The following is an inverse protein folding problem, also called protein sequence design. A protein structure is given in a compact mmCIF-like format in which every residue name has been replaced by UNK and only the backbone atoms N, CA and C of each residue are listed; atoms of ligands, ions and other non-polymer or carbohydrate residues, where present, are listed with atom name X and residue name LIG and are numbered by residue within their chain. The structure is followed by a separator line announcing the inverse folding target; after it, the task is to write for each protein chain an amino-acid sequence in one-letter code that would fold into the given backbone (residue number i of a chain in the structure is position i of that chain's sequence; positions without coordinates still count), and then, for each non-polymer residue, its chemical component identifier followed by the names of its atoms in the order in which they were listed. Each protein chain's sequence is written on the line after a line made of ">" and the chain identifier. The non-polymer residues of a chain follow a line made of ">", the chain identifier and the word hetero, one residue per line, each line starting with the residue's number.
data_IF_344412108464
#
_entry.id   IF_344412108464
#
_cell.length_a   1.000
_cell.length_b   1.000
_cell.length_c   1.000
_cell.angle_alpha   90.00
_cell.angle_beta   90.00
_cell.angle_gamma   90.00
#
_symmetry.space_group_name_H-M   'P 1'
#
loop_
_entity.id
_entity.type
_entity.pdbx_description
1 polymer ?
#
# COMPACT_ATOMS: atom_id res chain seq x y z
N UNK A 1 -2.46 0.58 -11.01
CA UNK A 1 -2.14 0.45 -9.94
C UNK A 1 -0.88 0.27 -9.07
N UNK A 2 -0.51 0.24 -8.37
CA UNK A 2 0.88 -0.19 -7.72
C UNK A 2 1.26 -0.78 -7.23
N UNK A 3 0.02 -1.82 -6.29
CA UNK A 3 -0.01 -2.77 -5.73
C UNK A 3 -0.51 -3.99 -6.47
N UNK A 4 0.49 -5.04 -7.00
CA UNK A 4 0.26 -6.30 -7.51
C UNK A 4 0.51 -7.62 -6.84
N UNK A 5 0.31 -8.95 -7.66
CA UNK A 5 1.07 -9.85 -7.12
C UNK A 5 0.73 -10.47 -5.61
N UNK A 6 1.65 -11.57 -5.18
CA UNK A 6 1.57 -11.81 -4.15
C UNK A 6 1.11 -11.52 -2.60
N UNK A 7 0.20 -11.81 -1.83
CA UNK A 7 0.04 -10.93 -0.55
C UNK A 7 1.56 -10.90 0.21
N UNK A 8 1.63 -10.05 1.06
CA UNK A 8 2.99 -9.93 2.04
C UNK A 8 2.05 -10.04 3.68
N UNK A 9 2.71 -10.09 4.46
CA UNK A 9 1.99 -10.14 5.77
C UNK A 9 1.81 -8.61 6.60
N UNK A 10 2.66 -7.57 5.95
CA UNK A 10 2.16 -6.17 6.36
C UNK A 10 0.78 -5.50 5.37
N UNK A 11 0.60 -6.10 4.23
CA UNK A 11 -1.13 -6.37 3.64
C UNK A 11 -2.02 -6.59 4.03
N UNK A 12 -1.25 -7.92 4.65
CA UNK A 12 -3.13 -8.47 5.39
C UNK A 12 -3.13 -8.38 6.72
N UNK A 13 -1.76 -7.73 7.80
CA UNK A 13 -2.53 -7.07 8.84
C UNK A 13 -2.97 -5.76 8.71
N UNK A 14 -2.62 -4.98 7.43
CA UNK A 14 -3.40 -3.48 6.98
C UNK A 14 -4.80 -3.68 6.59
N UNK A 15 -4.79 -5.10 5.58
CA UNK A 15 -6.67 -5.10 5.45
C UNK A 15 -7.62 -5.59 6.80
N UNK A 16 -6.71 -6.59 7.48
CA UNK A 16 -7.70 -6.98 8.66
C UNK A 16 -8.26 -5.88 9.08
N UNK A 17 -7.42 -4.62 9.78
CA UNK A 17 -7.83 -3.66 10.77
C UNK A 17 -8.22 -2.84 9.98
N UNK A 18 -8.34 -2.53 8.65
CA UNK A 18 -9.41 -1.74 7.67
C UNK A 18 -10.18 -2.20 7.39
N UNK A 19 -10.41 -3.92 7.62
CA UNK A 19 -11.92 -4.52 6.95
C UNK A 19 -12.56 -4.24 8.46
N UNK A 20 -11.90 -4.23 9.74
CA UNK A 20 -12.51 -4.25 11.15
C UNK A 20 -13.43 -2.85 11.20
N UNK A 21 -12.76 -1.59 11.24
CA UNK A 21 -12.61 -0.05 11.36
C UNK A 21 -13.67 -0.35 10.37
N UNK A 22 -14.17 -0.44 9.25
CA UNK A 22 -14.82 0.08 8.20
C UNK A 22 -15.95 -0.90 8.45
N UNK A 23 -16.19 -2.12 9.05
CA UNK A 23 -17.38 -2.85 9.76
C UNK A 23 -18.32 -1.53 10.81
N UNK A 24 -17.24 -1.67 11.38
CA UNK A 24 -17.62 -0.90 12.60
C UNK A 24 -18.06 0.60 12.46
N UNK A 25 -17.35 0.95 11.25
CA UNK A 25 -18.19 2.37 11.00
C UNK A 25 -17.48 3.76 11.56
N UNK A 26 -15.92 3.59 11.92
CA UNK A 26 -15.33 4.51 12.76
C UNK A 26 -14.26 5.14 11.71
N UNK A 27 -14.57 5.03 10.79
CA UNK A 27 -13.45 5.42 9.64
C UNK A 27 -13.81 6.89 9.45
N UNK A 28 -12.91 8.13 9.21
CA UNK A 28 -13.44 8.89 8.69
C UNK A 28 -13.26 9.10 7.61
N UNK A 29 -14.20 8.51 6.65
CA UNK A 29 -13.92 8.90 5.03
C UNK A 29 -15.34 10.44 4.75
N UNK A 30 -14.39 11.18 4.48
CA UNK A 30 -15.09 12.95 4.31
C UNK A 30 -15.57 12.59 2.77
N UNK A 31 -16.04 11.93 1.96
CA UNK A 31 -15.98 11.35 0.44
C UNK A 31 -17.67 12.05 0.19
N UNK A 32 -18.65 11.43 0.58
CA UNK A 32 -19.49 11.75 0.53
C UNK A 32 -20.23 10.67 -0.39
N UNK A 33 -19.32 9.76 -1.14
CA UNK A 33 -19.35 8.80 -1.97
C UNK A 33 -19.21 7.73 -1.29
N UNK A 34 -20.79 6.87 -1.35
CA UNK A 34 -21.06 5.42 -0.57
C UNK A 34 -20.05 4.04 -1.72
N UNK A 35 -19.18 4.35 -1.41
CA UNK A 35 -18.00 2.93 -1.83
C UNK A 35 -18.52 1.49 -0.81
N UNK A 36 -18.57 0.94 -1.80
CA UNK A 36 -18.70 -0.96 -1.13
C UNK A 36 -17.45 -1.11 -0.13
N UNK A 37 -17.08 -1.85 0.41
CA UNK A 37 -16.14 -2.60 1.01
C UNK A 37 -14.95 -2.92 0.31
N UNK A 38 -15.02 -3.86 -0.77
CA UNK A 38 -14.46 -3.62 -2.12
C UNK A 38 -13.44 -2.45 -2.67
N UNK A 39 -14.34 -1.60 -3.18
CA UNK A 39 -13.78 -0.36 -3.56
C UNK A 39 -12.88 0.65 -3.02
N UNK A 40 -13.39 0.80 -1.25
CA UNK A 40 -12.38 1.16 0.04
C UNK A 40 -11.45 0.62 0.19
N UNK A 41 -11.55 -0.57 -0.06
CA UNK A 41 -10.22 -1.91 0.65
C UNK A 41 -8.92 -1.49 -0.70
N UNK A 42 -9.88 -1.57 -1.66
CA UNK A 42 -9.02 -1.63 -3.14
C UNK A 42 -8.08 -0.11 -3.34
N UNK A 43 -9.39 0.94 -3.14
CA UNK A 43 -8.37 2.15 -2.93
C UNK A 43 -7.11 2.39 -1.84
N UNK A 44 -7.87 2.05 -0.66
CA UNK A 44 -6.09 1.84 0.70
C UNK A 44 -4.94 0.96 0.59
N UNK A 45 -5.28 0.10 -0.39
CA UNK A 45 -4.14 -0.76 -0.61
C UNK A 45 -3.72 -0.57 -1.86
N UNK A 46 -4.01 0.65 -2.94
CA UNK A 46 -3.96 0.61 -4.53
C UNK A 46 -3.55 -0.65 -5.62
N UNK A 47 -4.75 -1.26 -5.07
CA UNK A 47 -4.38 -2.49 -5.76
C UNK A 47 -5.62 -2.41 -6.67
N UNK A 48 -5.68 -3.68 -7.36
CA UNK A 48 -6.98 -4.10 -8.34
C UNK A 48 -8.07 -4.43 -7.59
N UNK A 49 -9.49 -4.18 -7.61
CA UNK A 49 -10.16 -4.84 -6.61
C UNK A 49 -10.97 -5.70 -6.73
N UNK A 50 -10.22 -6.65 -7.97
CA UNK A 50 -10.48 -8.10 -8.12
C UNK A 50 -9.47 -9.15 -6.75
N UNK A 51 -8.27 -8.31 -6.63
CA UNK A 51 -6.99 -9.04 -6.08
C UNK A 51 -7.80 -9.09 -4.39
N UNK A 52 -8.59 -7.98 -3.87
CA UNK A 52 -10.14 -7.69 -3.15
C UNK A 52 -10.68 -8.98 -3.35
N UNK A 53 -11.26 -9.34 -3.92
CA UNK A 53 -12.66 -9.93 -4.63
C UNK A 53 -12.04 -11.43 -4.08
N UNK A 54 -11.00 -12.10 -4.42
CA UNK A 54 -10.16 -12.85 -4.62
C UNK A 54 -9.87 -13.17 -2.90
N UNK A 55 -9.23 -12.59 -2.52
CA UNK A 55 -8.79 -12.80 -0.99
C UNK A 55 -10.09 -12.98 -0.25
N UNK A 56 -11.38 -11.93 -0.36
CA UNK A 56 -12.45 -11.86 0.53
C UNK A 56 -13.57 -12.49 -0.01
N UNK A 57 -13.11 -14.27 -0.47
CA UNK A 57 -14.00 -14.53 -1.38
C UNK A 57 -15.06 -15.50 -0.18
N UNK A 58 -16.22 -15.63 -0.62
CA UNK A 58 -17.12 -16.59 0.35
C UNK A 58 -17.01 -17.62 0.87
N UNK A 59 -16.70 -18.30 1.95
CA UNK A 59 -16.55 -19.33 2.46
C UNK A 59 -14.76 -19.46 2.79
N UNK A 60 -14.29 -18.40 2.07
CA UNK A 60 -13.10 -18.36 3.26
C UNK A 60 -13.19 -17.84 4.69
N UNK A 61 -12.07 -18.18 5.56
CA UNK A 61 -12.02 -17.41 6.85
C UNK A 61 -10.95 -16.28 6.51
N UNK A 62 -11.39 -15.20 7.39
CA UNK A 62 -10.93 -13.62 7.82
C UNK A 62 -11.07 -13.34 8.66
N UNK A 63 -10.29 -13.19 9.60
CA UNK A 63 -9.98 -12.30 11.26
C UNK A 63 -10.90 -13.20 11.93
N UNK A 64 -10.98 -14.81 11.81
CA UNK A 64 -11.30 -16.06 12.63
C UNK A 64 -12.61 -15.72 11.85
N UNK A 65 -13.26 -15.16 11.01
CA UNK A 65 -14.83 -15.41 10.50
C UNK A 65 -14.41 -15.85 9.46
N UNK A 66 -15.93 -16.83 9.33
CA UNK A 66 -16.59 -17.37 7.84
C UNK A 66 -17.47 -16.37 6.89
N UNK A 67 -16.63 -15.77 5.63
CA UNK A 67 -17.27 -14.44 4.65
C UNK A 67 -18.44 -15.02 4.04
N UNK A 68 -19.20 -14.92 4.53
CA UNK A 68 -20.95 -14.44 3.74
C UNK A 68 -20.91 -14.11 2.18
N UNK A 69 -22.16 -14.41 1.47
CA UNK A 69 -22.02 -14.24 0.02
C UNK A 69 -22.15 -12.62 0.39
N UNK A 70 -21.45 -11.75 -0.56
CA UNK A 70 -22.02 -10.23 -1.06
C UNK A 70 -21.15 -9.40 0.30
N UNK A 71 -20.38 -10.00 0.86
CA UNK A 71 -19.44 -9.34 1.53
C UNK A 71 -18.87 -8.10 1.38
N UNK A 72 -18.08 -8.33 0.04
CA UNK A 72 -16.97 -7.23 -0.49
C UNK A 72 -18.24 -5.86 -1.06
N UNK A 73 -19.52 -6.18 -1.29
CA UNK A 73 -20.72 -5.50 -1.41
C UNK A 73 -21.06 -4.45 -0.39
N UNK A 74 -20.89 -4.50 0.32
CA UNK A 74 -21.17 -3.98 1.94
C UNK A 74 -20.72 -2.58 1.65
N UNK A 75 -21.87 -1.64 1.93
CA UNK A 75 -21.96 0.08 1.82
C UNK A 75 -21.21 0.32 3.48
N UNK A 76 -20.04 1.10 3.56
CA UNK A 76 -19.96 2.06 4.50
C UNK A 76 -21.25 3.28 5.33
N UNK A 77 -20.87 2.11 6.74
CA UNK A 77 -22.14 3.02 7.64
C UNK A 77 -20.95 3.73 8.72
N UNK A 78 -21.32 5.13 8.73
CA UNK A 78 -20.68 5.80 10.10
C UNK A 78 -21.24 5.81 11.18
N UNK A 79 -20.54 5.66 12.39
CA UNK A 79 -21.05 5.35 13.52
C UNK A 79 -20.97 7.07 14.27
N UNK A 80 -21.60 7.16 14.79
CA UNK A 80 -21.35 8.65 15.32
C UNK A 80 -21.03 8.65 16.61
N UNK A 81 -21.51 7.69 17.78
CA UNK A 81 -20.73 7.60 18.90
C UNK A 81 -19.26 6.43 18.54
N UNK A 82 -18.03 7.28 19.45
CA UNK A 82 -16.60 6.75 19.43
C UNK A 82 -16.70 6.18 20.79
N UNK A 83 -16.24 4.86 21.13
CA UNK A 83 -15.87 4.56 22.23
C UNK A 83 -14.09 4.34 22.30
N UNK A 84 -13.67 4.28 23.92
CA UNK A 84 -12.08 4.86 23.62
C UNK A 84 -11.69 3.10 22.84
N UNK A 85 -12.33 2.18 22.84
CA UNK A 85 -11.89 1.07 22.26
C UNK A 85 -11.82 1.06 21.19
N UNK A 86 -12.37 2.22 20.10
CA UNK A 86 -12.38 2.57 18.62
C UNK A 86 -11.03 3.01 18.81
N UNK A 87 -10.75 4.38 19.12
CA UNK A 87 -9.39 4.98 19.48
C UNK A 87 -8.29 4.01 19.52
N UNK A 88 -8.43 2.67 20.05
CA UNK A 88 -7.24 2.32 20.13
C UNK A 88 -7.46 1.17 18.73
N UNK A 89 -8.55 1.35 17.86
CA UNK A 89 -8.28 0.47 16.85
C UNK A 89 -8.00 0.95 15.53
N UNK A 90 -8.27 2.58 15.24
CA UNK A 90 -7.79 3.31 14.60
C UNK A 90 -6.52 3.42 14.32
N UNK A 91 -5.66 3.68 16.00
CA UNK A 91 -4.31 3.58 15.95
C UNK A 91 -3.61 2.07 15.79
N UNK A 92 -4.06 1.36 15.73
CA UNK A 92 -3.56 0.08 15.28
C UNK A 92 -4.12 0.03 13.61
N UNK A 93 -4.61 0.86 13.43
CA UNK A 93 -5.22 0.70 12.15
C UNK A 93 -3.99 1.90 11.06
N UNK A 94 -3.23 2.78 11.83
CA UNK A 94 -2.30 3.83 11.26
C UNK A 94 -1.10 3.20 11.36
N UNK A 95 -1.00 2.42 12.55
CA UNK A 95 0.29 1.46 12.63
C UNK A 95 0.38 0.28 11.65
N UNK A 96 -1.12 -0.17 11.35
CA UNK A 96 -1.00 -1.12 10.14
C UNK A 96 -0.37 -0.34 8.93
N UNK A 97 -0.73 0.73 8.82
CA UNK A 97 -1.07 1.21 7.75
C UNK A 97 0.24 2.14 7.17
N UNK A 98 0.70 2.47 7.92
CA UNK A 98 2.27 2.61 7.68
C UNK A 98 3.16 1.69 7.71
N UNK A 99 3.40 0.39 8.37
CA UNK A 99 4.27 -0.62 7.98
C UNK A 99 3.76 -0.93 6.29
N UNK A 100 2.24 -0.75 6.40
CA UNK A 100 2.33 -1.04 4.86
C UNK A 100 2.87 -0.59 3.47
N UNK A 101 2.59 0.48 4.07
CA UNK A 101 3.42 1.46 2.55
C UNK A 101 5.43 1.55 2.68
N UNK A 102 5.49 1.23 4.07
CA UNK A 102 7.14 0.85 4.07
C UNK A 102 7.47 -0.11 3.12
N UNK A 103 6.55 -1.35 3.46
CA UNK A 103 6.70 -2.90 3.02
C UNK A 103 5.87 -2.46 1.08
N UNK A 104 5.59 -1.70 1.16
CA UNK A 104 4.87 -1.27 -0.51
C UNK A 104 5.94 -0.99 -1.42
N UNK A 105 6.92 0.07 -0.79
CA UNK A 105 7.89 0.98 -1.30
C UNK A 105 9.00 -0.34 -1.56
N UNK A 106 9.23 -0.82 -0.80
CA UNK A 106 10.14 -2.28 -0.34
C UNK A 106 9.88 -2.97 -1.75
N UNK A 107 8.48 -3.26 -2.48
CA UNK A 107 8.12 -4.07 -3.13
C UNK A 107 8.15 -3.50 -4.64
N UNK A 108 8.12 -2.50 -5.01
CA UNK A 108 8.20 -1.87 -5.57
C UNK A 108 9.89 -1.51 -6.42
N UNK A 109 10.62 -1.21 -5.07
CA UNK A 109 11.84 -1.32 -5.40
C UNK A 109 12.57 -2.75 -6.02
N UNK A 110 11.97 -3.89 -5.46
CA UNK A 110 12.47 -5.16 -5.93
C UNK A 110 11.48 -5.51 -7.22
N UNK A 111 11.06 -4.85 -8.07
CA UNK A 111 9.97 -4.89 -8.95
C UNK A 111 10.95 -4.51 -9.76
N UNK A 112 11.38 -3.04 -9.55
CA UNK A 112 11.93 -2.16 -10.51
C UNK A 112 13.73 -3.08 -11.21
N UNK A 113 14.05 -3.19 -9.84
CA UNK A 113 15.89 -4.10 -10.29
C UNK A 113 15.04 -5.44 -10.59
N UNK A 114 13.98 -6.05 -10.45
CA UNK A 114 14.36 -7.30 -11.24
C UNK A 114 13.84 -6.80 -12.87
N UNK A 115 13.41 -5.79 -13.31
CA UNK A 115 12.80 -5.57 -14.83
C UNK A 115 14.50 -5.00 -14.91
N UNK A 116 14.93 -4.10 -14.49
CA UNK A 116 16.37 -3.98 -14.83
C UNK A 116 17.51 -5.15 -15.20
N UNK A 117 17.01 -6.11 -14.67
CA UNK A 117 17.99 -7.64 -15.04
C UNK A 117 17.71 -8.45 -16.11
N UNK A 118 16.56 -7.92 -17.00
CA UNK A 118 16.01 -8.22 -17.86
C UNK A 118 15.96 -7.22 -19.22
N UNK A 119 17.34 -6.22 -19.24
CA UNK A 119 17.04 -4.98 -20.07
C UNK A 119 18.26 -5.85 -20.84
N UNK A 120 18.03 -5.46 -22.51
CA UNK A 120 18.76 -6.07 -23.30
C UNK A 120 20.56 -5.47 -22.94
N UNK A 121 21.37 -5.53 -23.90
CA UNK A 121 22.36 -5.18 -23.88
C UNK A 121 22.58 -3.85 -24.14
N UNK A 122 21.81 -3.12 -25.20
CA UNK A 122 21.80 -2.03 -25.21
C UNK A 122 21.83 -0.74 -24.29
N UNK A 123 20.16 -1.82 -23.55
CA UNK A 123 20.04 -0.91 -22.09
C UNK A 123 20.48 -0.69 -21.11
N UNK A 124 21.23 -1.39 -21.36
CA UNK A 124 21.87 -2.07 -19.50
C UNK A 124 23.38 -1.06 -19.56
N UNK A 125 24.37 -0.76 -21.26
CA UNK A 125 25.10 -0.03 -21.77
C UNK A 125 24.07 1.45 -21.28
N UNK A 126 23.33 1.82 -21.89
CA UNK A 126 22.90 3.08 -21.57
C UNK A 126 22.53 3.82 -20.17
N UNK A 127 22.01 2.87 -19.18
CA UNK A 127 21.71 2.95 -18.00
C UNK A 127 22.89 2.89 -17.08
N UNK A 128 24.14 1.98 -17.51
CA UNK A 128 25.80 2.40 -17.28
C UNK A 128 26.59 3.68 -17.78
N UNK A 129 25.46 3.81 -18.81
CA UNK A 129 26.55 5.34 -18.96
C UNK A 129 25.51 6.57 -18.18
N UNK A 130 24.44 6.54 -17.60
CA UNK A 130 23.37 7.49 -17.26
C UNK A 130 24.13 7.02 -15.34
N UNK A 131 24.13 6.41 -15.00
CA UNK A 131 24.36 5.75 -13.48
C UNK A 131 26.17 6.87 -13.44
N UNK A 132 26.67 5.95 -14.91
CA UNK A 132 28.37 6.96 -14.76
C UNK A 132 28.42 8.84 -14.75
N UNK A 133 27.74 8.70 -15.89
CA UNK A 133 27.12 10.89 -16.09
C UNK A 133 26.89 10.97 -14.49
N UNK A 134 25.77 10.49 -13.48
CA UNK A 134 25.46 11.10 -12.69
C UNK A 134 26.69 10.81 -11.43
N UNK A 135 27.52 9.89 -11.33
CA UNK A 135 28.42 10.06 -10.79
C UNK A 135 29.47 10.72 -10.80
N UNK A 136 29.83 11.03 -12.18
CA UNK A 136 30.89 12.04 -12.67
C UNK A 136 30.07 13.50 -12.49
N UNK A 137 29.14 13.78 -12.39
CA UNK A 137 28.40 14.99 -12.24
C UNK A 137 28.76 15.33 -10.65
N UNK A 138 28.38 14.09 -10.09
CA UNK A 138 28.07 14.32 -7.72
C UNK A 138 30.02 14.91 -7.99
N UNK A 139 30.73 13.76 -8.42
CA UNK A 139 32.34 14.01 -7.82
C UNK A 139 32.44 15.52 -8.69
N UNK A 140 31.76 16.09 -10.16
CA UNK A 140 32.33 17.57 -10.43
C UNK A 140 31.55 18.38 -9.44
N UNK A 141 30.77 18.23 -8.42
CA UNK A 141 30.03 19.24 -8.21
C UNK A 141 30.86 19.32 -6.54
N UNK A 142 31.32 17.93 -6.02
CA UNK A 142 32.02 17.71 -5.35
C UNK A 142 33.54 18.92 -5.05
N UNK A 143 33.71 18.89 -6.34
CA UNK A 143 35.24 19.38 -6.65
C UNK A 143 34.99 21.26 -7.20
N UNK A 144 33.90 21.39 -7.10
CA UNK A 144 33.39 23.09 -7.44
C UNK A 144 33.14 23.37 -5.97
N UNK A 145 33.58 22.76 -4.53
CA UNK A 145 33.45 23.25 -3.63
C UNK A 145 32.10 23.68 -2.98
N UNK A 146 30.96 23.65 -3.82
CA UNK A 146 29.70 23.97 -3.46
C UNK A 146 29.16 22.86 -2.33
N UNK A 147 29.20 22.56 -1.04
CA UNK A 147 28.71 22.03 -0.08
C UNK A 147 27.83 23.08 0.64
N UNK A 148 26.85 22.54 0.33
CA UNK A 148 25.52 22.71 0.80
C UNK A 148 25.05 21.80 2.01
N UNK A 149 25.94 22.46 3.25
CA UNK A 149 25.40 21.61 4.46
C UNK A 149 23.54 22.20 4.73
N UNK A 150 23.16 21.35 4.65
CA UNK A 150 21.51 21.24 5.70
C UNK A 150 21.77 20.49 6.58
N UNK A 151 21.19 21.13 7.87
CA UNK A 151 21.18 20.62 9.39
C UNK A 151 19.60 20.43 8.88
#
# INVERSE_FOLDING_TARGET
>A
MRNKGRWTDAELCFLEHLVSCYLAGILDDDGGKRLTLRQYVARELQCDPMRVTKRLKKGKVFARTRLRANFNRRVYRKLDDFTPADVDRLMALRDARNRFLVALEHKMCKETKATRGYLTIQETLNAADEDNLELEAKAMLQLRGEGYWTV
#
